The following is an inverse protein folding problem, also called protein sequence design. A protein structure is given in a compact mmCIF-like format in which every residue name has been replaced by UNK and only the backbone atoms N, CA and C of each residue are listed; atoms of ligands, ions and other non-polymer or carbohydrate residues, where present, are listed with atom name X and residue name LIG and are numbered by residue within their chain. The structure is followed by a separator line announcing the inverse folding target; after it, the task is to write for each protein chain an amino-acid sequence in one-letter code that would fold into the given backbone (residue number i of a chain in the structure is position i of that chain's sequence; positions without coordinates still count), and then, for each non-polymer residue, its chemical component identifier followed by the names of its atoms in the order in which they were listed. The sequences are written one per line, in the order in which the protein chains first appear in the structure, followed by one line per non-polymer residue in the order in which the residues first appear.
data_IF_568472312653
#
_entry.id   IF_568472312653
#
_cell.length_a   1.000
_cell.length_b   1.000
_cell.length_c   1.000
_cell.angle_alpha   90.00
_cell.angle_beta   90.00
_cell.angle_gamma   90.00
#
_symmetry.space_group_name_H-M   'P 1'
#
loop_
_entity.id
_entity.type
_entity.pdbx_description
1 polymer ?
#
# COMPACT_ATOMS: atom_id res chain seq x y z
N UNK A 1 -35.42 61.58 -7.88
CA UNK A 1 -36.11 59.88 -6.86
C UNK A 1 -36.35 59.65 -7.26
N UNK A 2 -35.61 58.34 -7.69
CA UNK A 2 -36.16 57.23 -8.44
C UNK A 2 -36.12 55.88 -8.01
N UNK A 3 -37.03 55.77 -7.32
CA UNK A 3 -37.34 54.31 -6.79
C UNK A 3 -36.58 52.96 -7.45
N UNK A 4 -35.94 52.82 -7.44
CA UNK A 4 -35.50 51.40 -7.99
C UNK A 4 -35.99 50.07 -7.45
N UNK A 5 -36.97 49.47 -7.70
CA UNK A 5 -37.35 48.05 -7.15
C UNK A 5 -36.53 46.94 -7.43
N UNK A 6 -35.66 46.73 -6.81
CA UNK A 6 -34.96 45.11 -7.03
C UNK A 6 -35.73 43.60 -6.49
N UNK A 7 -36.42 43.45 -7.81
CA UNK A 7 -36.93 42.01 -7.66
C UNK A 7 -35.97 40.97 -6.93
N UNK A 8 -35.92 40.68 -6.03
CA UNK A 8 -35.17 39.39 -5.07
C UNK A 8 -36.43 37.86 -6.32
N UNK A 9 -35.74 37.48 -6.65
CA UNK A 9 -36.03 35.87 -6.97
C UNK A 9 -35.43 35.13 -6.30
N UNK A 10 -36.47 34.55 -5.98
CA UNK A 10 -36.56 33.44 -5.03
C UNK A 10 -36.46 31.89 -6.03
N UNK A 11 -35.19 31.96 -6.47
CA UNK A 11 -35.19 30.51 -6.88
C UNK A 11 -35.74 29.24 -5.86
N UNK A 12 -36.85 28.87 -6.07
CA UNK A 12 -38.02 27.80 -5.32
C UNK A 12 -36.55 26.33 -5.18
N UNK A 13 -36.47 26.27 -4.55
CA UNK A 13 -35.39 24.68 -4.01
C UNK A 13 -36.65 23.95 -4.04
N UNK A 14 -37.37 23.52 -5.09
CA UNK A 14 -38.47 22.76 -5.39
C UNK A 14 -37.46 21.43 -5.25
N UNK A 15 -38.35 20.83 -3.85
CA UNK A 15 -37.81 19.17 -3.68
C UNK A 15 -37.00 18.15 -4.83
N UNK A 16 -35.81 18.07 -5.16
CA UNK A 16 -35.54 17.12 -5.48
C UNK A 16 -35.31 16.00 -4.14
N UNK A 17 -36.68 15.01 -4.31
CA UNK A 17 -36.96 13.94 -3.99
C UNK A 17 -35.35 13.13 -4.31
N UNK A 18 -34.10 13.42 -3.25
CA UNK A 18 -33.42 12.43 -3.22
C UNK A 18 -33.69 11.41 -3.29
N UNK A 19 -33.64 10.92 -5.32
CA UNK A 19 -33.39 9.59 -5.26
C UNK A 19 -32.38 8.57 -4.33
N UNK A 20 -32.92 7.81 -3.69
CA UNK A 20 -31.73 7.70 -2.34
C UNK A 20 -30.43 6.48 -3.16
N UNK A 21 -29.16 7.22 -3.76
CA UNK A 21 -28.25 7.06 -4.57
C UNK A 21 -27.82 5.52 -3.54
N UNK A 22 -27.89 4.76 -4.34
CA UNK A 22 -27.24 3.56 -3.76
C UNK A 22 -26.69 2.80 -4.83
N UNK A 23 -25.73 1.86 -4.68
CA UNK A 23 -25.14 0.77 -5.32
C UNK A 23 -26.18 -0.33 -6.43
N UNK A 24 -25.54 -0.53 -7.66
CA UNK A 24 -26.54 -0.57 -8.56
C UNK A 24 -25.82 -2.24 -8.90
N UNK A 25 -24.62 -2.26 -9.08
CA UNK A 25 -23.70 -3.64 -9.31
C UNK A 25 -22.28 -3.28 -8.69
N UNK A 26 -22.18 -4.67 -7.93
CA UNK A 26 -20.78 -4.64 -7.59
C UNK A 26 -20.17 -5.84 -8.69
N UNK A 27 -18.89 -5.51 -8.68
CA UNK A 27 -18.26 -6.90 -9.78
C UNK A 27 -16.73 -6.49 -9.25
N UNK A 28 -16.17 -8.02 -9.68
CA UNK A 28 -15.20 -8.39 -8.50
C UNK A 28 -14.45 -9.16 -9.99
N UNK A 29 -13.26 -9.19 -9.91
CA UNK A 29 -12.19 -9.77 -11.37
C UNK A 29 -10.49 -9.96 -10.34
N UNK A 30 -10.43 -10.98 -10.95
CA UNK A 30 -9.06 -11.37 -10.31
C UNK A 30 -7.92 -11.74 -11.46
N UNK A 31 -7.01 -10.95 -11.72
CA UNK A 31 -6.25 -10.55 -12.62
C UNK A 31 -4.88 -10.54 -12.62
N UNK A 32 -4.17 -11.65 -13.15
CA UNK A 32 -2.72 -12.30 -13.29
C UNK A 32 -2.08 -11.45 -14.34
N UNK A 33 -1.27 -10.40 -14.25
CA UNK A 33 -0.29 -9.57 -14.46
C UNK A 33 1.22 -10.33 -14.40
N UNK A 34 1.70 -10.41 -15.43
CA UNK A 34 3.31 -10.79 -15.64
C UNK A 34 4.45 -10.02 -14.91
N UNK A 35 5.21 -10.38 -14.41
CA UNK A 35 6.55 -9.69 -13.69
C UNK A 35 7.25 -9.71 -14.31
N UNK A 36 8.58 -8.35 -14.35
CA UNK A 36 9.72 -8.03 -15.10
C UNK A 36 10.84 -9.42 -15.06
N UNK A 37 10.20 -9.86 -13.45
CA UNK A 37 11.56 -11.18 -13.23
C UNK A 37 10.85 -11.90 -11.83
N UNK A 38 10.70 -12.83 -11.48
CA UNK A 38 10.68 -13.72 -10.40
C UNK A 38 10.77 -12.75 -9.38
N UNK A 39 10.22 -12.67 -8.47
CA UNK A 39 10.07 -11.93 -6.95
C UNK A 39 10.46 -12.80 -5.43
N UNK A 40 11.63 -12.94 -5.35
CA UNK A 40 11.87 -13.76 -3.98
C UNK A 40 11.68 -13.39 -2.89
N UNK A 41 10.43 -13.97 -1.53
CA UNK A 41 10.74 -13.49 -1.09
C UNK A 41 11.26 -14.85 -0.08
N UNK A 42 11.07 -14.26 1.40
CA UNK A 42 11.68 -15.33 2.62
C UNK A 42 10.79 -16.80 2.46
N UNK A 43 9.73 -16.62 2.29
CA UNK A 43 8.57 -18.16 2.17
C UNK A 43 8.23 -18.40 0.89
N UNK A 44 8.55 -17.72 -0.29
CA UNK A 44 8.49 -18.21 -1.31
C UNK A 44 8.78 -17.15 -2.44
N UNK A 45 8.46 -17.66 -4.11
CA UNK A 45 9.28 -17.29 -5.03
C UNK A 45 7.68 -17.02 -5.43
N UNK A 46 7.01 -15.29 -6.33
CA UNK A 46 6.19 -15.29 -6.50
C UNK A 46 6.54 -14.92 -8.72
N UNK A 47 6.00 -15.47 -9.21
CA UNK A 47 5.70 -15.68 -10.35
C UNK A 47 5.23 -14.53 -11.47
N UNK A 48 4.07 -14.25 -10.91
CA UNK A 48 3.09 -13.40 -11.27
C UNK A 48 2.16 -12.65 -10.27
N UNK A 49 2.27 -11.29 -10.44
CA UNK A 49 1.63 -10.17 -9.51
C UNK A 49 -0.25 -10.60 -9.99
N UNK A 50 -1.04 -11.22 -8.95
CA UNK A 50 -2.26 -11.45 -9.12
C UNK A 50 -3.42 -10.35 -8.31
N UNK A 51 -3.92 -9.71 -9.03
CA UNK A 51 -4.82 -8.41 -8.32
C UNK A 51 -6.02 -9.11 -8.19
N UNK A 52 -6.78 -8.15 -7.23
CA UNK A 52 -8.70 -8.52 -7.35
C UNK A 52 -9.30 -6.91 -7.44
N UNK A 53 -9.70 -6.53 -8.47
CA UNK A 53 -10.17 -5.49 -8.72
C UNK A 53 -11.39 -5.34 -8.35
N UNK A 54 -12.04 -4.60 -7.66
CA UNK A 54 -13.70 -4.07 -7.60
C UNK A 54 -13.70 -2.88 -8.47
N UNK A 55 -15.33 -3.44 -9.16
CA UNK A 55 -16.08 -2.36 -9.64
C UNK A 55 -16.90 -2.27 -9.04
N UNK A 56 -17.47 -0.66 -8.56
CA UNK A 56 -18.91 -0.34 -7.91
C UNK A 56 -19.25 0.76 -9.09
N UNK A 57 -20.72 0.45 -9.37
CA UNK A 57 -21.36 0.98 -10.19
C UNK A 57 -23.23 1.18 -9.56
N UNK A 58 -23.29 2.78 -9.33
CA UNK A 58 -23.84 3.39 -8.62
C UNK A 58 -24.82 4.08 -9.58
N UNK A 59 -26.17 4.13 -8.72
CA UNK A 59 -27.76 4.33 -9.29
C UNK A 59 -27.99 5.65 -10.25
N UNK A 60 -26.29 6.67 -9.88
CA UNK A 60 -26.17 8.15 -10.87
C UNK A 60 -25.51 7.58 -12.19
N UNK A 61 -24.80 6.39 -12.25
CA UNK A 61 -23.95 6.15 -13.57
C UNK A 61 -22.32 6.05 -12.43
N UNK A 62 -22.14 7.10 -12.00
CA UNK A 62 -20.68 7.02 -11.26
C UNK A 62 -20.69 5.61 -10.80
N UNK A 63 -19.15 5.24 -11.17
CA UNK A 63 -18.22 4.09 -11.49
C UNK A 63 -17.06 4.39 -10.81
N UNK A 64 -16.99 3.49 -9.32
CA UNK A 64 -15.52 3.22 -8.78
C UNK A 64 -14.57 2.05 -8.87
N UNK A 65 -13.41 2.15 -8.57
CA UNK A 65 -12.79 1.14 -8.34
C UNK A 65 -12.00 0.94 -7.25
N UNK A 66 -11.36 -0.05 -7.07
CA UNK A 66 -10.61 -0.60 -5.86
C UNK A 66 -9.61 -1.57 -6.63
N UNK A 67 -8.73 -1.87 -5.51
CA UNK A 67 -7.89 -3.25 -5.43
C UNK A 67 -7.47 -3.32 -4.44
N UNK A 68 -7.35 -5.14 -4.18
CA UNK A 68 -7.03 -5.72 -3.04
C UNK A 68 -5.76 -6.66 -3.53
N UNK A 69 -4.47 -6.54 -3.21
CA UNK A 69 -3.41 -7.16 -3.54
C UNK A 69 -2.49 -7.61 -2.28
N UNK A 70 -2.11 -8.62 -2.45
CA UNK A 70 -0.98 -9.50 -1.40
C UNK A 70 0.03 -9.76 -2.56
N UNK A 71 1.10 -10.14 -1.69
CA UNK A 71 2.27 -10.83 -1.93
C UNK A 71 2.17 -11.73 -2.05
N UNK A 72 2.30 -13.05 -3.22
CA UNK A 72 2.74 -14.39 -3.21
C UNK A 72 1.11 -15.14 -2.28
N UNK A 73 0.09 -14.58 -2.91
CA UNK A 73 -1.17 -15.11 -2.48
C UNK A 73 -1.06 -15.53 -0.96
N UNK A 74 -1.58 -16.62 -0.36
CA UNK A 74 -1.36 -16.54 1.27
C UNK A 74 -0.09 -16.51 1.66
N UNK A 75 0.96 -16.53 0.92
CA UNK A 75 2.31 -16.03 1.68
C UNK A 75 3.01 -15.12 2.48
N UNK A 76 2.40 -13.62 2.70
CA UNK A 76 2.73 -12.73 3.29
C UNK A 76 1.34 -12.20 4.04
N UNK A 77 0.33 -11.96 3.69
CA UNK A 77 -1.18 -12.07 4.00
C UNK A 77 -2.22 -13.21 4.57
N UNK A 78 -3.10 -12.94 5.35
CA UNK A 78 -4.06 -14.08 5.90
C UNK A 78 -5.20 -13.86 5.03
N UNK A 79 -5.17 -13.56 3.49
CA UNK A 79 -5.72 -13.15 2.26
C UNK A 79 -5.23 -13.41 1.01
N UNK A 80 -6.24 -14.65 0.03
CA UNK A 80 -5.93 -14.13 -0.81
C UNK A 80 -6.51 -13.45 -2.15
N UNK A 81 -6.31 -13.82 -3.48
CA UNK A 81 -7.27 -12.66 -4.40
C UNK A 81 -8.62 -13.33 -4.33
N UNK A 82 -8.38 -14.72 -4.66
CA UNK A 82 -9.43 -15.36 -4.36
C UNK A 82 -10.38 -15.49 -3.33
N UNK A 83 -9.91 -15.38 -2.28
CA UNK A 83 -10.86 -15.08 -0.64
C UNK A 83 -11.29 -13.96 -0.43
N UNK A 84 -10.37 -12.82 -1.31
CA UNK A 84 -11.10 -11.04 -1.36
C UNK A 84 -12.37 -11.08 -1.94
N UNK A 85 -12.35 -11.86 -3.53
CA UNK A 85 -13.37 -12.01 -4.42
C UNK A 85 -14.72 -12.14 -3.50
N UNK A 86 -14.21 -13.72 -3.21
CA UNK A 86 -15.35 -14.59 -2.87
C UNK A 86 -16.20 -13.65 -0.94
N UNK A 87 -14.85 -12.61 -0.68
CA UNK A 87 -15.48 -11.97 0.53
C UNK A 87 -16.45 -10.88 0.18
N UNK A 88 -15.94 -10.58 -1.36
CA UNK A 88 -17.11 -9.70 -1.84
C UNK A 88 -18.38 -9.88 -2.21
N UNK A 89 -18.17 -11.00 -3.01
CA UNK A 89 -19.06 -11.29 -3.61
C UNK A 89 -20.20 -11.95 -2.64
N UNK A 90 -19.98 -12.43 -1.53
CA UNK A 90 -20.72 -13.14 -1.25
C UNK A 90 -21.15 -12.51 0.49
N UNK A 91 -20.81 -11.75 0.88
CA UNK A 91 -21.06 -11.21 2.10
C UNK A 91 -20.72 -9.63 2.34
N UNK A 92 -20.06 -8.72 1.39
CA UNK A 92 -19.97 -6.98 1.70
C UNK A 92 -20.77 -6.66 0.18
N UNK A 93 -20.84 -7.48 -0.79
CA UNK A 93 -21.94 -6.81 -1.94
C UNK A 93 -23.14 -7.02 -1.48
N UNK A 94 -24.25 -7.81 -0.85
CA UNK A 94 -25.23 -7.29 -0.57
C UNK A 94 -25.58 -6.21 0.78
N UNK A 95 -24.58 -5.96 1.50
CA UNK A 95 -24.61 -4.76 2.77
C UNK A 95 -24.40 -3.55 1.34
N UNK A 96 -23.72 -3.39 0.74
CA UNK A 96 -23.65 -1.96 -0.28
C UNK A 96 -24.32 -1.81 -1.09
N UNK A 97 -25.50 -3.13 -1.73
CA UNK A 97 -26.68 -2.58 -2.22
C UNK A 97 -27.65 -1.81 -1.45
N UNK A 98 -27.43 -2.60 -0.12
CA UNK A 98 -28.77 -1.31 0.73
C UNK A 98 -28.19 -0.31 0.77
N UNK A 99 -26.62 0.20 1.37
CA UNK A 99 -25.82 1.17 1.99
C UNK A 99 -26.27 2.31 0.54
N UNK A 100 -25.76 3.98 1.06
CA UNK A 100 -25.50 4.60 0.75
C UNK A 100 -24.05 5.36 -0.04
N UNK A 101 -23.46 5.22 -1.22
CA UNK A 101 -22.31 4.93 -1.64
C UNK A 101 -21.33 6.31 -1.49
N UNK A 102 -22.25 7.29 -1.42
CA UNK A 102 -21.71 8.79 -0.62
C UNK A 102 -21.13 8.61 1.04
N UNK A 103 -21.83 7.99 1.45
CA UNK A 103 -21.60 7.94 2.76
C UNK A 103 -20.61 6.53 3.46
N UNK A 104 -19.30 6.92 2.66
CA UNK A 104 -18.23 6.06 2.79
C UNK A 104 -17.97 5.65 4.69
N UNK A 105 -17.77 6.45 5.19
CA UNK A 105 -17.34 5.68 6.51
C UNK A 105 -19.06 5.08 7.14
N UNK A 106 -20.10 5.32 6.98
CA UNK A 106 -21.05 4.56 7.73
C UNK A 106 -21.17 3.18 6.87
N UNK A 107 -21.55 3.17 5.44
CA UNK A 107 -21.16 1.63 4.68
C UNK A 107 -19.95 0.70 5.03
N UNK A 108 -18.48 1.63 5.70
CA UNK A 108 -17.56 0.73 5.76
C UNK A 108 -17.51 0.49 7.53
N UNK A 109 -18.10 1.04 8.06
CA UNK A 109 -18.82 0.80 9.89
C UNK A 109 -19.57 -0.33 9.95
N UNK A 110 -20.51 -0.43 8.74
CA UNK A 110 -21.90 -1.72 8.66
C UNK A 110 -20.94 -2.78 8.59
N UNK A 111 -20.37 -2.66 7.49
CA UNK A 111 -19.28 -4.38 6.47
C UNK A 111 -18.39 -4.34 7.44
N UNK A 112 -17.67 -3.47 8.53
CA UNK A 112 -16.85 -4.17 9.42
C UNK A 112 -17.81 -4.93 10.88
N UNK A 113 -18.47 -4.07 10.96
CA UNK A 113 -19.63 -4.94 12.28
C UNK A 113 -20.08 -6.32 11.71
N UNK A 114 -20.69 -6.07 10.48
CA UNK A 114 -20.97 -7.61 9.96
C UNK A 114 -19.55 -9.15 9.75
N UNK A 115 -18.75 -8.12 9.05
CA UNK A 115 -17.38 -9.38 8.68
C UNK A 115 -16.00 -8.72 9.66
N UNK A 116 -15.91 -10.16 10.32
CA UNK A 116 -14.40 -9.58 10.93
C UNK A 116 -13.01 -10.26 9.74
N UNK A 117 -12.17 -9.38 10.20
CA UNK A 117 -10.75 -9.57 9.31
C UNK A 117 -11.12 -9.02 7.83
N UNK A 118 -10.69 -10.02 7.24
CA UNK A 118 -10.69 -9.41 5.22
C UNK A 118 -10.47 -8.07 5.22
N UNK A 119 -9.24 -7.26 5.89
CA UNK A 119 -8.92 -6.15 5.72
C UNK A 119 -8.11 -5.97 4.29
N UNK A 120 -7.72 -6.50 3.57
CA UNK A 120 -7.62 -6.27 2.40
C UNK A 120 -8.84 -6.54 1.14
N UNK A 121 -9.62 -7.13 1.30
CA UNK A 121 -11.10 -7.24 0.87
C UNK A 121 -12.01 -6.08 1.10
N UNK A 122 -11.56 -5.61 2.26
CA UNK A 122 -12.30 -4.07 2.68
C UNK A 122 -11.83 -2.74 2.45
N UNK A 123 -10.45 -2.74 1.98
CA UNK A 123 -9.53 -1.94 1.32
C UNK A 123 -9.88 -1.76 0.06
N UNK A 124 -9.99 -2.61 -0.80
CA UNK A 124 -10.56 -2.70 -1.97
C UNK A 124 -11.88 -1.46 -2.21
N UNK A 125 -12.96 -1.91 -1.30
CA UNK A 125 -14.16 -2.03 -1.46
C UNK A 125 -14.02 -0.24 -0.82
N UNK A 126 -13.51 0.13 0.18
CA UNK A 126 -13.27 1.71 0.72
C UNK A 126 -13.06 2.57 -0.53
N UNK A 127 -11.67 2.06 -1.20
CA UNK A 127 -10.90 2.39 -2.54
C UNK A 127 -12.18 2.71 -3.45
N UNK A 128 -12.85 1.77 -4.13
CA UNK A 128 -13.97 1.83 -4.91
C UNK A 128 -15.17 2.92 -4.56
N UNK A 129 -15.25 3.26 -3.36
CA UNK A 129 -16.52 4.09 -2.84
C UNK A 129 -15.44 5.23 -2.75
N UNK A 130 -14.37 5.32 -2.39
CA UNK A 130 -13.95 6.99 -2.47
C UNK A 130 -13.67 7.44 -3.69
N UNK A 131 -13.33 5.89 -4.88
CA UNK A 131 -13.32 7.01 -6.12
C UNK A 131 -14.29 6.92 -6.92
N UNK A 132 -15.11 6.62 -6.65
CA UNK A 132 -16.59 6.88 -6.82
C UNK A 132 -17.03 8.35 -6.08
N UNK A 133 -17.17 8.33 -4.92
CA UNK A 133 -17.03 9.73 -4.24
C UNK A 133 -16.40 10.88 -5.27
N UNK A 134 -15.09 10.48 -5.21
CA UNK A 134 -14.68 11.81 -5.42
C UNK A 134 -14.95 12.26 -7.07
N UNK A 135 -15.23 10.96 -7.72
CA UNK A 135 -15.39 11.27 -9.54
C UNK A 135 -16.97 12.13 -9.53
N UNK A 136 -17.48 12.01 -8.46
CA UNK A 136 -19.07 12.25 -8.17
C UNK A 136 -19.10 14.03 -7.62
N UNK A 137 -18.58 14.34 -7.07
CA UNK A 137 -18.20 15.89 -6.27
C UNK A 137 -16.85 16.58 -7.16
N UNK A 138 -16.13 15.59 -8.02
CA UNK A 138 -15.40 16.41 -9.43
C UNK A 138 -14.08 17.20 -8.16
N UNK A 139 -13.35 15.92 -7.06
CA UNK A 139 -12.63 15.84 -6.60
C UNK A 139 -11.27 14.90 -6.35
N UNK A 140 -10.21 15.27 -5.98
CA UNK A 140 -9.33 14.10 -5.77
C UNK A 140 -9.28 13.66 -4.58
N UNK A 141 -9.15 12.05 -4.72
CA UNK A 141 -9.30 11.19 -3.65
C UNK A 141 -7.97 11.44 -2.22
N UNK A 142 -7.34 12.46 -2.90
CA UNK A 142 -6.36 13.16 -1.83
C UNK A 142 -7.31 13.82 -0.59
N UNK A 143 -7.89 14.81 -0.99
CA UNK A 143 -9.13 15.78 -0.54
C UNK A 143 -9.62 15.64 0.33
N UNK A 144 -10.41 14.17 0.05
CA UNK A 144 -11.54 13.04 0.35
C UNK A 144 -10.84 12.84 2.18
N UNK A 145 -9.40 12.82 2.28
CA UNK A 145 -8.89 11.99 3.54
C UNK A 145 -7.90 12.30 4.02
N UNK A 146 -7.79 13.93 3.56
CA UNK A 146 -7.30 14.68 5.13
C UNK A 146 -6.78 16.19 4.06
N UNK A 147 -6.83 16.13 2.81
CA UNK A 147 -5.89 17.49 1.98
C UNK A 147 -4.56 16.72 1.06
N UNK A 148 -4.69 17.25 0.55
CA UNK A 148 -3.11 16.67 0.10
C UNK A 148 -2.05 18.06 0.32
N UNK A 149 -0.59 17.37 1.01
CA UNK A 149 0.31 18.49 1.58
C UNK A 149 1.46 18.22 0.28
N UNK A 150 1.76 17.27 -0.48
CA UNK A 150 2.47 17.09 -1.43
C UNK A 150 2.03 16.46 -3.20
N UNK A 151 2.47 17.18 -3.68
CA UNK A 151 2.42 16.68 -4.82
C UNK A 151 2.94 15.26 -5.83
N UNK A 152 4.34 14.99 -5.21
CA UNK A 152 4.70 13.93 -5.52
C UNK A 152 5.68 13.23 -4.35
N UNK A 153 5.75 12.01 -4.42
CA UNK A 153 5.94 10.75 -3.30
C UNK A 153 7.33 10.28 -3.36
N UNK A 154 8.74 10.60 -2.95
CA UNK A 154 9.67 9.79 -2.59
C UNK A 154 9.53 8.36 -2.81
N UNK A 155 9.87 7.31 -3.99
CA UNK A 155 9.87 6.02 -4.28
C UNK A 155 11.33 4.81 -3.21
N UNK A 156 11.32 4.38 -2.65
CA UNK A 156 12.17 3.37 -2.72
C UNK A 156 12.33 2.03 -3.59
N UNK A 157 13.04 1.31 -3.79
CA UNK A 157 13.39 0.67 -4.35
C UNK A 157 13.93 -0.54 -3.84
N UNK A 158 13.20 -2.14 -3.94
CA UNK A 158 13.68 -3.35 -3.06
C UNK A 158 14.98 -4.42 -4.22
N UNK A 159 16.55 -4.14 -3.83
CA UNK A 159 17.31 -4.93 -4.35
C UNK A 159 16.77 -6.28 -3.29
N UNK A 160 17.12 -7.60 -5.08
CA UNK A 160 16.46 -8.86 -4.39
C UNK A 160 16.81 -9.46 -5.40
N UNK A 161 18.15 -9.54 -5.82
CA UNK A 161 18.70 -10.81 -6.52
C UNK A 161 19.58 -11.69 -5.51
N UNK A 162 19.80 -11.13 -4.84
CA UNK A 162 20.98 -11.68 -3.31
C UNK A 162 22.51 -11.67 -3.61
N UNK A 163 22.70 -11.14 -4.94
CA UNK A 163 24.11 -11.09 -5.38
C UNK A 163 24.34 -9.51 -5.08
N UNK A 164 25.57 -9.58 -4.25
CA UNK A 164 26.21 -8.03 -3.87
C UNK A 164 26.56 -7.48 -5.05
N UNK A 165 27.34 -8.35 -5.88
CA UNK A 165 27.22 -7.32 -7.58
C UNK A 165 26.10 -6.80 -7.81
N UNK A 166 25.48 -7.71 -8.11
CA UNK A 166 23.90 -7.60 -9.48
C UNK A 166 23.54 -6.28 -8.77
N UNK A 167 23.49 -6.34 -7.23
CA UNK A 167 22.36 -5.34 -6.28
C UNK A 167 23.15 -3.85 -6.82
N UNK A 168 24.59 -4.13 -6.14
CA UNK A 168 25.06 -3.01 -6.63
C UNK A 168 24.82 -2.29 -7.90
N UNK A 169 24.98 -3.11 -9.02
CA UNK A 169 24.89 -3.04 -10.20
C UNK A 169 23.60 -2.22 -10.63
N UNK A 170 22.67 -2.42 -10.36
CA UNK A 170 21.03 -2.10 -10.19
C UNK A 170 20.73 -1.16 -9.48
N UNK A 171 21.27 -0.74 -7.96
CA UNK A 171 21.15 0.46 -7.89
C UNK A 171 22.04 1.62 -8.25
N UNK A 172 23.14 1.16 -8.87
CA UNK A 172 23.36 2.53 -9.67
C UNK A 172 23.17 2.48 -10.92
N UNK A 173 22.49 1.86 -11.81
CA UNK A 173 21.81 2.31 -12.57
C UNK A 173 20.38 3.03 -12.35
N UNK A 174 19.96 2.45 -11.11
CA UNK A 174 18.97 3.34 -10.64
C UNK A 174 18.88 4.97 -10.34
N UNK A 175 20.19 5.09 -9.63
CA UNK A 175 20.83 6.21 -9.61
C UNK A 175 20.80 7.44 -11.08
N UNK A 176 21.89 6.44 -11.75
CA UNK A 176 22.07 7.12 -13.31
C UNK A 176 20.40 7.54 -13.97
N UNK A 177 19.42 6.74 -13.93
CA UNK A 177 18.37 6.97 -14.10
C UNK A 177 17.42 7.81 -13.39
N UNK A 178 17.64 8.44 -12.50
CA UNK A 178 17.26 8.95 -11.66
C UNK A 178 15.64 8.27 -11.03
N UNK A 179 15.75 6.88 -11.12
CA UNK A 179 14.94 5.88 -10.79
C UNK A 179 14.54 6.40 -8.97
N UNK A 180 15.58 5.76 -8.21
CA UNK A 180 15.31 5.53 -6.98
C UNK A 180 16.70 5.85 -6.31
N UNK A 181 16.34 6.20 -5.41
CA UNK A 181 17.68 7.11 -3.93
C UNK A 181 17.77 6.42 -2.70
N UNK A 182 16.85 5.54 -2.30
CA UNK A 182 17.00 4.87 -1.37
C UNK A 182 16.48 3.13 -1.79
N UNK A 183 17.18 2.28 -1.27
CA UNK A 183 17.23 0.84 -1.70
C UNK A 183 17.15 0.29 -0.20
N UNK A 184 15.46 -0.54 -0.50
CA UNK A 184 15.89 -2.06 0.62
C UNK A 184 16.43 -3.24 0.05
N UNK A 185 16.95 -3.93 1.13
CA UNK A 185 17.42 -4.86 0.90
C UNK A 185 16.66 -6.21 1.61
N UNK A 186 16.32 -7.48 0.81
CA UNK A 186 15.19 -7.98 1.77
C UNK A 186 16.90 -9.19 2.48
N UNK A 187 17.02 -9.31 3.67
CA UNK A 187 17.95 -10.48 4.55
C UNK A 187 16.98 -11.12 5.24
N UNK A 188 17.48 -12.19 6.15
CA UNK A 188 17.27 -13.11 6.97
C UNK A 188 17.37 -14.23 6.67
N UNK A 189 17.78 -14.47 5.07
CA UNK A 189 17.53 -15.85 4.36
C UNK A 189 19.49 -16.65 4.67
N UNK A 190 20.54 -16.50 4.92
CA UNK A 190 21.78 -16.28 4.82
C UNK A 190 22.16 -16.15 6.30
N UNK A 191 23.31 -16.64 7.12
CA UNK A 191 23.79 -15.93 7.95
C UNK A 191 24.17 -14.52 8.50
N UNK A 192 23.89 -14.21 9.52
CA UNK A 192 23.43 -12.89 10.11
C UNK A 192 25.06 -11.83 9.59
N UNK A 193 26.08 -12.99 9.30
CA UNK A 193 27.69 -11.86 9.33
C UNK A 193 27.49 -11.95 7.62
N UNK A 194 26.50 -12.99 6.83
CA UNK A 194 26.61 -12.47 5.48
C UNK A 194 25.83 -11.33 4.92
N UNK A 195 24.68 -11.57 5.45
CA UNK A 195 23.58 -10.36 5.50
C UNK A 195 24.24 -9.27 5.88
N UNK A 196 24.99 -9.13 6.72
CA UNK A 196 25.66 -7.67 7.54
C UNK A 196 26.83 -7.31 6.22
N UNK A 197 27.55 -8.01 5.68
CA UNK A 197 28.59 -8.03 5.15
C UNK A 197 28.22 -7.62 3.46
N UNK A 198 26.99 -8.23 3.35
CA UNK A 198 26.06 -7.80 2.14
C UNK A 198 26.14 -6.35 1.87
N UNK A 199 25.19 -6.02 2.73
CA UNK A 199 24.51 -4.90 3.48
C UNK A 199 25.40 -3.58 3.43
N UNK A 200 26.96 -3.86 4.50
CA UNK A 200 27.81 -3.33 3.98
C UNK A 200 28.90 -2.87 2.98
N UNK A 201 28.88 -3.90 2.06
CA UNK A 201 29.10 -3.73 0.17
C UNK A 201 28.32 -2.58 0.06
N UNK A 202 27.14 -3.01 0.17
CA UNK A 202 26.45 -2.08 -0.29
C UNK A 202 26.47 -0.31 -0.22
N UNK A 203 26.02 -0.39 1.16
CA UNK A 203 26.26 0.92 1.50
C UNK A 203 27.67 1.70 1.36
N UNK A 204 28.81 0.78 0.84
CA UNK A 204 30.54 1.60 0.63
C UNK A 204 29.57 1.70 -0.41
N UNK A 205 29.20 0.93 -1.35
CA UNK A 205 29.36 1.11 -2.80
C UNK A 205 29.03 2.54 -3.33
N UNK A 206 27.58 2.46 -2.63
CA UNK A 206 26.44 3.87 -2.73
C UNK A 206 26.81 4.96 -1.61
N UNK A 207 27.88 4.93 -0.57
CA UNK A 207 27.76 6.21 0.06
C UNK A 207 26.75 7.55 0.26
N UNK A 208 27.36 8.37 0.51
CA UNK A 208 26.02 9.08 0.63
C UNK A 208 25.27 9.66 -0.52
N UNK A 209 24.71 8.88 -1.55
CA UNK A 209 23.80 8.85 -2.79
C UNK A 209 22.95 8.42 -2.19
N UNK A 210 22.76 7.64 -1.63
CA UNK A 210 21.64 6.93 -1.33
C UNK A 210 21.59 6.44 0.11
N UNK A 211 19.87 6.16 0.59
CA UNK A 211 19.76 5.72 1.60
C UNK A 211 19.58 3.84 1.72
N UNK A 212 20.55 3.40 2.67
CA UNK A 212 19.98 1.20 2.06
C UNK A 212 19.34 1.22 3.71
N UNK A 213 18.78 0.61 2.92
CA UNK A 213 17.29 -0.03 4.61
C UNK A 213 17.60 -1.42 4.04
N UNK A 214 17.01 -2.33 5.44
CA UNK A 214 16.82 -3.52 5.57
C UNK A 214 15.87 -3.96 6.33
N UNK A 215 15.07 -5.07 5.75
CA UNK A 215 13.70 -5.83 5.91
C UNK A 215 14.02 -7.25 6.25
N UNK A 216 13.72 -7.33 7.23
CA UNK A 216 14.14 -8.87 7.72
C UNK A 216 12.85 -9.98 8.02
N UNK A 217 11.86 -9.29 7.95
CA UNK A 217 10.94 -9.84 7.68
C UNK A 217 9.96 -11.17 8.79
N UNK A 218 10.56 -10.76 9.92
CA UNK A 218 10.68 -11.52 11.06
C UNK A 218 11.72 -12.57 11.17
N UNK A 219 12.40 -13.23 10.65
CA UNK A 219 13.68 -14.13 10.37
C UNK A 219 13.95 -14.36 11.52
N UNK A 220 14.46 -13.19 12.20
CA UNK A 220 15.61 -13.46 13.11
C UNK A 220 14.63 -13.48 14.44
N UNK A 221 15.80 -14.47 15.52
CA UNK A 221 15.06 -14.32 16.69
C UNK A 221 15.87 -13.23 17.82
N UNK A 222 15.26 -12.91 18.71
CA UNK A 222 15.80 -11.69 19.48
C UNK A 222 17.47 -11.69 19.76
N UNK A 223 18.07 -13.14 19.59
CA UNK A 223 19.23 -12.93 19.98
C UNK A 223 20.07 -12.88 18.41
N UNK A 224 19.57 -13.33 17.53
CA UNK A 224 20.13 -12.88 16.05
C UNK A 224 20.04 -11.65 15.87
N UNK A 225 18.85 -10.87 15.96
CA UNK A 225 17.92 -9.87 15.71
C UNK A 225 19.66 -8.72 16.46
N UNK A 226 20.03 -8.83 18.26
CA UNK A 226 20.92 -8.21 18.67
C UNK A 226 22.26 -8.16 18.01
N UNK A 227 22.34 -9.36 17.32
CA UNK A 227 23.92 -9.43 16.75
C UNK A 227 24.19 -8.75 15.09
N UNK A 228 22.95 -8.98 14.49
CA UNK A 228 22.50 -8.45 13.22
C UNK A 228 22.32 -6.92 13.37
N UNK A 229 21.50 -6.00 13.93
CA UNK A 229 21.56 -4.90 14.49
C UNK A 229 22.37 -4.25 14.52
N UNK A 230 23.42 -4.77 15.50
CA UNK A 230 24.93 -4.48 15.99
C UNK A 230 25.68 -4.35 14.68
N UNK A 231 25.63 -5.04 14.03
CA UNK A 231 26.48 -5.31 12.77
C UNK A 231 25.76 -4.33 11.70
N UNK A 232 24.50 -4.16 11.17
CA UNK A 232 24.02 -3.32 10.78
C UNK A 232 24.35 -1.80 10.96
N UNK A 233 24.27 -1.07 12.20
CA UNK A 233 24.59 0.09 12.84
C UNK A 233 25.95 0.17 12.01
N UNK A 234 26.89 -0.73 12.62
CA UNK A 234 28.53 -0.40 12.26
C UNK A 234 28.59 -0.60 10.94
N UNK A 235 27.88 -0.76 10.13
CA UNK A 235 27.62 -1.24 8.46
C UNK A 235 27.25 0.74 8.08
N UNK A 236 26.57 0.96 8.69
CA UNK A 236 25.65 2.23 8.50
C UNK A 236 24.70 2.07 7.85
N UNK A 237 23.85 1.18 7.90
CA UNK A 237 22.68 0.82 7.49
C UNK A 237 21.26 1.72 8.36
N UNK A 238 20.63 2.23 7.39
CA UNK A 238 19.80 3.51 8.06
C UNK A 238 18.66 3.19 8.45
N UNK A 239 18.07 2.05 8.35
CA UNK A 239 17.06 1.22 8.99
C UNK A 239 16.97 0.36 8.73
N UNK A 240 16.53 -0.53 10.24
CA UNK A 240 15.99 -2.00 9.98
C UNK A 240 13.87 -2.47 10.35
N UNK A 241 13.93 -2.64 9.19
CA UNK A 241 12.52 -3.02 9.04
C UNK A 241 12.23 -4.66 10.00
N UNK A 242 11.10 -4.83 10.50
CA UNK A 242 10.64 -5.83 11.50
C UNK A 242 11.54 -7.29 11.67
N UNK A 243 12.64 -7.04 12.47
CA UNK A 243 13.68 -7.74 12.31
C UNK A 243 12.91 -8.90 13.03
N UNK A 244 12.37 -8.88 13.88
CA UNK A 244 11.30 -9.98 15.10
C UNK A 244 10.07 -10.05 14.86
N UNK A 245 9.49 -10.87 15.37
CA UNK A 245 7.89 -11.18 15.36
C UNK A 245 7.13 -10.70 16.59
N UNK A 246 8.36 -10.96 17.73
CA UNK A 246 7.26 -10.52 18.80
C UNK A 246 7.33 -8.79 18.70
N UNK A 247 6.34 -8.35 19.15
CA UNK A 247 6.08 -6.64 19.35
C UNK A 247 7.13 -6.29 21.10
N UNK A 248 6.90 -7.31 21.69
CA UNK A 248 7.66 -6.63 22.74
C UNK A 248 9.33 -7.15 23.08
N UNK A 249 9.76 -7.94 21.77
CA UNK A 249 11.36 -7.93 21.79
C UNK A 249 11.52 -6.85 20.61
N UNK A 250 10.44 -6.33 20.01
CA UNK A 250 11.05 -4.95 18.57
C UNK A 250 11.23 -3.35 19.87
N UNK A 251 10.59 -3.61 20.48
CA UNK A 251 10.21 -2.85 21.82
C UNK A 251 11.91 -2.41 22.69
N UNK A 252 12.28 -3.70 23.19
CA UNK A 252 13.65 -4.50 23.36
C UNK A 252 14.95 -3.68 22.38
N UNK A 253 14.87 -3.92 21.51
CA UNK A 253 15.46 -3.90 20.54
C UNK A 253 15.26 -2.23 20.01
N UNK A 254 14.35 -1.73 19.47
CA UNK A 254 14.38 -0.34 19.45
C UNK A 254 15.06 0.99 20.80
N UNK A 255 15.09 0.19 21.83
CA UNK A 255 15.46 1.23 23.36
C UNK A 255 16.90 0.88 23.47
N UNK A 256 17.51 -0.33 22.34
CA UNK A 256 18.71 -0.59 23.06
C UNK A 256 19.60 -0.28 21.50
N UNK A 257 18.96 -0.43 20.44
CA UNK A 257 19.85 0.18 19.46
C UNK A 257 19.80 1.51 18.63
N UNK A 258 20.64 2.69 18.22
CA UNK A 258 20.58 3.77 17.52
C UNK A 258 19.89 3.42 15.96
N UNK A 259 20.20 2.55 15.49
CA UNK A 259 19.52 2.59 13.96
C UNK A 259 18.03 2.23 14.29
N UNK A 260 17.24 2.80 13.58
CA UNK A 260 15.80 3.25 13.94
C UNK A 260 15.16 1.55 12.91
N UNK A 261 14.47 1.48 14.34
CA UNK A 261 13.60 0.16 14.09
C UNK A 261 12.35 0.67 13.29
N UNK A 262 11.85 -0.39 12.34
CA UNK A 262 10.47 0.07 11.89
C UNK A 262 9.46 -1.27 12.02
N UNK A 263 8.16 -0.99 12.28
CA UNK A 263 7.13 -1.71 12.16
C UNK A 263 6.42 -1.92 11.21
N UNK A 264 5.74 -2.86 10.63
CA UNK A 264 5.58 -3.94 9.52
C UNK A 264 4.73 -4.82 9.71
N UNK A 265 4.83 -5.99 10.10
CA UNK A 265 4.26 -7.01 9.49
C UNK A 265 3.45 -6.88 11.46
N UNK A 266 3.86 -6.51 12.60
CA UNK A 266 3.13 -6.08 13.69
C UNK A 266 2.20 -4.89 13.12
N UNK A 267 2.32 -4.47 12.52
CA UNK A 267 1.36 -2.92 12.57
C UNK A 267 -0.03 -3.17 11.46
N UNK A 268 -1.14 -4.15 11.92
CA UNK A 268 -2.48 -4.83 11.40
C UNK A 268 -3.56 -3.67 11.68
N UNK A 269 -3.44 -1.93 11.53
CA UNK A 269 -4.30 -0.85 11.91
C UNK A 269 -4.12 -0.41 13.18
N UNK A 270 -5.17 0.52 13.22
CA UNK A 270 -5.32 1.96 14.56
C UNK A 270 -5.04 1.20 15.90
N UNK A 271 -5.29 -0.01 16.41
CA UNK A 271 -5.12 -0.51 17.46
C UNK A 271 -3.96 -1.60 17.43
N UNK A 272 -3.39 -2.04 16.38
CA UNK A 272 -1.92 -2.46 17.22
C UNK A 272 -1.54 -0.88 16.77
N UNK A 273 -1.33 -0.24 16.31
CA UNK A 273 -0.35 1.07 16.24
C UNK A 273 -0.66 1.73 17.71
N UNK A 274 -1.60 1.81 18.26
CA UNK A 274 -1.33 2.26 19.39
C UNK A 274 -0.87 1.57 20.63
N UNK A 275 -1.03 -0.30 20.38
CA UNK A 275 -0.47 -0.94 20.83
C UNK A 275 1.35 -0.47 21.33
N UNK A 276 1.44 -0.22 19.95
CA UNK A 276 3.22 -0.21 19.42
C UNK A 276 3.83 1.17 20.18
N UNK A 277 2.90 2.16 19.89
CA UNK A 277 2.86 3.63 20.05
C UNK A 277 3.49 3.49 21.49
N UNK A 278 2.16 2.91 22.43
CA UNK A 278 2.70 2.98 23.84
C UNK A 278 3.47 2.11 24.55
N UNK A 279 4.23 1.30 23.50
CA UNK A 279 5.54 0.43 24.30
C UNK A 279 6.45 0.99 23.72
N UNK A 280 6.73 1.57 22.90
CA UNK A 280 7.59 2.68 22.13
C UNK A 280 8.50 1.49 21.46
N UNK A 281 7.64 0.56 20.77
CA UNK A 281 8.12 -0.65 20.18
C UNK A 281 8.73 -0.56 18.88
N UNK A 282 8.75 0.35 18.13
CA UNK A 282 9.08 1.07 16.93
C UNK A 282 9.50 2.46 17.12
N UNK A 283 10.15 3.20 16.09
CA UNK A 283 11.09 4.28 15.54
C UNK A 283 9.79 5.26 14.64
N UNK A 284 9.67 3.80 13.41
CA UNK A 284 8.98 4.27 12.46
C UNK A 284 7.57 2.86 12.40
N UNK A 285 6.59 3.40 11.02
CA UNK A 285 5.72 2.43 11.06
C UNK A 285 5.38 2.77 9.14
N UNK A 286 5.36 1.30 8.99
CA UNK A 286 4.73 0.71 7.41
C UNK A 286 3.65 0.70 7.43
N UNK A 287 2.89 2.41 6.72
CA UNK A 287 1.60 2.35 6.76
C UNK A 287 1.08 1.56 5.64
N UNK A 288 0.15 0.61 5.63
CA UNK A 288 -0.16 -0.43 4.50
C UNK A 288 -1.67 -0.07 4.73
N UNK A 289 -2.35 0.55 3.53
CA UNK A 289 -3.94 0.71 3.53
C UNK A 289 -4.43 -0.71 3.60
N UNK A 290 -4.19 -1.49 2.84
CA UNK A 290 -4.37 -3.05 2.96
C UNK A 290 -4.54 -3.48 4.34
N UNK A 291 -3.27 -3.70 5.04
CA UNK A 291 -3.25 -4.38 6.09
C UNK A 291 -4.30 -3.37 7.41
N UNK A 292 -4.03 -2.20 7.39
CA UNK A 292 -5.20 -1.40 7.68
C UNK A 292 -6.76 -2.01 7.84
N UNK A 293 -6.95 -1.67 6.46
CA UNK A 293 -8.42 -2.48 6.18
C UNK A 293 -8.90 -0.72 5.99
N UNK A 294 -8.62 -0.18 4.71
CA UNK A 294 -8.52 0.75 4.21
C UNK A 294 -8.14 2.39 4.56
N UNK A 295 -8.39 3.31 3.72
CA UNK A 295 -7.86 4.26 3.57
C UNK A 295 -7.80 5.13 4.90
N UNK A 296 -8.77 5.78 5.68
CA UNK A 296 -9.70 6.01 6.58
C UNK A 296 -8.72 5.17 8.22
N UNK A 297 -9.12 3.80 8.18
CA UNK A 297 -7.66 3.20 9.30
C UNK A 297 -6.61 3.41 9.35
N UNK A 298 -5.78 3.50 8.06
CA UNK A 298 -4.46 3.75 7.66
C UNK A 298 -4.00 5.27 8.23
N UNK A 299 -5.43 6.14 7.78
CA UNK A 299 -5.05 7.75 8.15
C UNK A 299 -4.97 7.67 9.30
N UNK A 300 -5.87 6.94 10.61
CA UNK A 300 -5.76 6.98 11.96
C UNK A 300 -4.70 6.10 12.38
N UNK A 301 -3.98 5.45 11.87
CA UNK A 301 -2.12 4.39 12.56
C UNK A 301 -1.53 5.76 12.05
N UNK A 302 -1.25 6.80 11.07
CA UNK A 302 -0.59 7.73 10.67
C UNK A 302 -0.54 8.60 11.84
N UNK A 303 -2.16 9.52 12.07
CA UNK A 303 -2.64 9.83 13.54
C UNK A 303 -1.90 9.32 15.00
N UNK A 304 -2.07 8.36 14.90
CA UNK A 304 -1.52 7.80 16.31
C UNK A 304 -0.17 7.76 16.23
N UNK A 305 0.76 7.21 15.18
CA UNK A 305 1.81 7.48 15.35
C UNK A 305 2.69 9.41 14.98
N UNK A 306 1.93 10.19 14.61
CA UNK A 306 2.26 11.38 14.40
C UNK A 306 2.17 11.90 16.30
N UNK A 307 0.89 11.63 16.87
CA UNK A 307 1.16 11.85 18.68
C UNK A 307 1.95 11.58 19.16
N UNK A 308 2.30 10.15 18.60
CA UNK A 308 3.52 9.69 18.89
C UNK A 308 4.87 9.83 18.58
N UNK A 309 4.60 10.65 17.83
CA UNK A 309 6.35 11.47 17.04
C UNK A 309 6.96 9.95 16.28
N UNK A 310 6.26 8.57 16.10
CA UNK A 310 6.93 7.84 15.40
C UNK A 310 7.03 8.28 13.95
N UNK A 311 8.25 8.16 13.40
CA UNK A 311 8.22 8.05 11.90
C UNK A 311 7.22 7.17 10.96
N UNK A 312 7.18 7.87 9.77
CA UNK A 312 6.32 7.45 8.73
C UNK A 312 6.85 6.83 7.62
N UNK A 313 6.38 5.65 7.30
CA UNK A 313 7.05 5.32 5.73
C UNK A 313 5.81 4.51 5.40
N UNK A 314 5.34 5.01 4.03
CA UNK A 314 4.53 4.35 2.96
C UNK A 314 4.60 3.19 2.62
N UNK A 315 4.13 2.47 2.92
CA UNK A 315 4.54 0.39 2.67
C UNK A 315 3.58 0.08 1.67
N UNK A 316 4.19 -1.05 1.31
CA UNK A 316 3.04 -1.72 -0.01
C UNK A 316 2.73 -3.19 0.09
N UNK A 317 2.20 -3.30 -0.88
CA UNK A 317 1.75 -5.01 -0.69
C UNK A 317 1.86 -5.43 -2.22
N UNK A 318 3.03 -4.72 -3.28
CA UNK A 318 3.27 -4.83 -4.28
C UNK A 318 1.94 -4.53 -5.07
N UNK A 319 0.91 -3.43 -5.07
CA UNK A 319 -0.14 -3.11 -5.80
C UNK A 319 0.23 -2.73 -7.05
N UNK A 320 -0.62 -3.31 -7.92
CA UNK A 320 -0.93 -2.53 -9.21
C UNK A 320 -1.42 -1.21 -9.08
N UNK A 321 -1.43 -0.30 -10.43
CA UNK A 321 -1.69 0.95 -10.46
C UNK A 321 -2.90 1.56 -9.42
N UNK A 322 -3.77 0.67 -9.43
CA UNK A 322 -5.33 1.30 -8.93
C UNK A 322 -4.92 1.56 -7.03
N UNK A 323 -4.16 0.35 -6.73
CA UNK A 323 -3.49 0.38 -4.72
C UNK A 323 -2.75 0.80 -4.72
N UNK A 324 -1.66 1.13 -5.54
CA UNK A 324 -0.70 2.38 -5.18
C UNK A 324 -1.49 3.86 -5.71
N UNK A 325 -1.64 3.88 -6.49
CA UNK A 325 -2.24 5.68 -6.69
C UNK A 325 -3.56 5.85 -5.31
N UNK A 326 -4.21 4.69 -4.70
CA UNK A 326 -5.38 5.04 -3.19
C UNK A 326 -4.27 5.40 -2.52
N UNK A 327 -2.91 4.45 -2.22
CA UNK A 327 -2.09 4.74 -1.56
C UNK A 327 -1.16 5.49 -1.25
N UNK A 328 -1.08 6.25 -2.60
CA UNK A 328 -0.35 7.99 -3.09
C UNK A 328 -1.39 8.73 -2.51
N UNK A 329 -2.38 8.65 -2.50
CA UNK A 329 -3.61 9.75 -2.08
C UNK A 329 -3.56 9.82 -0.51
N UNK A 330 -3.41 8.91 -0.03
CA UNK A 330 -3.14 9.09 1.35
C UNK A 330 -1.96 9.66 2.13
N UNK A 331 -1.48 8.65 1.72
CA UNK A 331 0.45 9.06 1.67
C UNK A 331 0.69 10.76 1.52
N UNK A 332 0.12 11.25 0.19
CA UNK A 332 0.48 12.70 0.25
C UNK A 332 0.40 13.82 1.63
N UNK A 333 -1.27 13.10 1.81
CA UNK A 333 -1.88 13.85 3.30
C UNK A 333 -0.75 13.85 4.21
N UNK A 334 0.32 13.18 4.63
CA UNK A 334 0.60 12.81 6.13
C UNK A 334 1.31 14.53 6.41
N UNK A 335 1.64 14.35 7.61
CA UNK A 335 2.36 16.03 7.52
C UNK A 335 3.75 15.49 7.36
N UNK A 336 4.19 14.43 8.17
CA UNK A 336 5.38 13.65 8.46
C UNK A 336 6.12 12.42 7.40
N UNK A 337 6.53 12.35 5.96
CA UNK A 337 6.85 11.26 5.71
C UNK A 337 8.34 11.27 5.47
N UNK A 338 8.42 11.61 6.65
CA UNK A 338 10.68 11.78 6.20
C UNK A 338 11.24 10.28 5.53
N UNK A 339 10.33 9.37 5.89
CA UNK A 339 10.82 7.83 5.48
C UNK A 339 10.52 7.48 3.86
N UNK A 340 9.68 8.50 3.16
CA UNK A 340 9.32 8.03 1.84
C UNK A 340 8.25 7.45 1.58
N UNK A 341 7.99 6.34 0.24
CA UNK A 341 7.39 5.04 0.38
C UNK A 341 8.50 4.45 -0.80
N UNK A 342 7.12 2.65 -0.54
CA UNK A 342 8.00 2.03 -1.21
C UNK A 342 6.99 1.75 -2.60
N UNK A 343 6.19 2.60 -2.79
CA UNK A 343 5.41 2.55 -4.40
C UNK A 343 5.57 2.34 -5.58
N UNK A 344 6.30 0.91 -5.18
CA UNK A 344 7.19 0.75 -6.82
C UNK A 344 6.60 -0.16 -7.52
N UNK A 345 5.34 -1.26 -7.04
CA UNK A 345 4.73 -2.41 -7.08
C UNK A 345 4.34 -2.29 -8.88
N UNK A 346 3.96 -1.15 -9.73
CA UNK A 346 3.65 -0.85 -10.99
C UNK A 346 4.87 -0.94 -11.88
N UNK A 347 6.06 -0.72 -11.05
CA UNK A 347 7.49 -0.87 -11.69
C UNK A 347 7.87 -2.65 -11.88
N UNK A 348 7.20 -3.43 -11.15
CA UNK A 348 7.58 -4.79 -11.21
C UNK A 348 7.10 -5.56 -12.66
N UNK A 349 5.80 -4.70 -12.90
CA UNK A 349 4.55 -5.22 -14.00
C UNK A 349 5.18 -4.75 -15.41
N UNK A 350 4.77 -5.61 -16.38
CA UNK A 350 5.62 -5.62 -17.71
C UNK A 350 4.21 -5.09 -18.13
N UNK A 351 3.45 -5.34 -17.64
CA UNK A 351 1.56 -5.06 -18.41
C UNK A 351 0.88 -4.50 -17.39
N UNK A 352 0.08 -3.50 -17.24
CA UNK A 352 -0.47 -2.46 -16.64
C UNK A 352 -2.01 -2.48 -16.71
N UNK A 353 -2.76 -2.01 -16.44
CA UNK A 353 -4.55 -1.89 -16.57
C UNK A 353 -4.73 -0.39 -16.67
N UNK A 354 -3.94 0.27 -17.14
CA UNK A 354 -3.96 1.70 -17.47
C UNK A 354 -4.14 2.33 -18.63
N UNK A 355 -4.65 2.98 -19.00
CA UNK A 355 -4.55 3.89 -20.62
C UNK A 355 -3.16 4.73 -20.62
N UNK A 356 -2.83 5.48 -19.52
CA UNK A 356 -2.26 6.04 -19.31
C UNK A 356 -0.85 5.67 -18.25
N UNK A 357 0.08 5.25 -18.29
CA UNK A 357 1.26 4.69 -16.91
C UNK A 357 1.27 5.55 -16.20
N UNK A 358 1.49 5.13 -15.12
CA UNK A 358 1.68 6.29 -13.90
C UNK A 358 3.18 6.82 -14.00
N UNK A 359 3.48 8.15 -13.77
CA UNK A 359 4.35 8.94 -13.99
C UNK A 359 5.64 8.77 -12.83
N UNK A 360 6.92 8.08 -12.78
CA UNK A 360 7.69 8.34 -12.19
C UNK A 360 8.91 9.05 -12.89
N UNK A 361 9.72 9.98 -11.83
CA UNK A 361 10.48 10.66 -12.51
C UNK A 361 10.98 11.22 -11.09
N UNK A 362 11.92 11.75 -10.92
CA UNK A 362 13.07 12.24 -10.10
C UNK A 362 13.26 11.70 -8.71
N UNK A 363 13.38 10.30 -8.68
CA UNK A 363 13.19 9.56 -7.76
C UNK A 363 11.92 9.92 -7.65
N UNK A 364 10.43 9.89 -7.87
CA UNK A 364 9.49 10.51 -6.80
C UNK A 364 8.40 9.54 -7.71
N UNK A 365 7.19 9.51 -7.07
CA UNK A 365 5.69 8.81 -8.16
C UNK A 365 5.02 10.64 -7.80
N UNK A 366 4.50 11.01 -9.32
CA UNK A 366 3.34 11.97 -8.95
C UNK A 366 1.99 11.26 -8.29
N UNK A 367 1.29 12.12 -7.36
CA UNK A 367 0.13 12.02 -7.48
C UNK A 367 -1.00 12.75 -7.76
N UNK A 368 -1.83 11.86 -8.68
CA UNK A 368 -2.73 12.47 -9.19
C UNK A 368 -3.94 13.87 -9.09
N UNK A 369 -4.04 14.53 -9.71
CA UNK A 369 -4.82 15.71 -9.69
C UNK A 369 -6.30 15.92 -9.99
N UNK A 370 -6.86 14.23 -10.57
CA UNK A 370 -7.94 14.05 -11.60
C UNK A 370 -9.05 14.07 -10.00
N UNK A 371 -10.20 13.85 -10.62
CA UNK A 371 -11.49 12.70 -9.64
C UNK A 371 -11.41 11.89 -9.17
N UNK A 372 -11.45 11.67 -8.11
CA UNK A 372 -11.50 10.11 -7.34
C UNK A 372 -10.09 9.79 -7.38
N UNK A 373 -9.84 8.69 -7.83
CA UNK A 373 -8.23 8.08 -8.26
C UNK A 373 -7.43 9.08 -9.30
N UNK A 374 -7.95 9.71 -10.22
CA UNK A 374 -7.37 10.43 -11.38
C UNK A 374 -6.59 9.73 -12.04
N UNK A 375 -6.95 8.25 -12.55
CA UNK A 375 -6.39 7.65 -13.88
C UNK A 375 -7.75 7.06 -14.19
N UNK A 376 -7.38 6.21 -15.25
CA UNK A 376 -8.59 5.56 -15.99
C UNK A 376 -7.92 4.62 -16.61
N UNK A 377 -8.65 3.57 -16.36
CA UNK A 377 -8.87 1.90 -16.88
C UNK A 377 -8.80 1.54 -17.90
N UNK A 378 -8.08 0.51 -18.77
CA UNK A 378 -7.90 -0.26 -20.05
C UNK A 378 -8.72 -1.26 -19.76
N UNK A 379 -10.43 -1.38 -20.07
CA UNK A 379 -11.33 -2.26 -19.53
C UNK A 379 -11.03 -3.60 -20.86
N UNK A 380 -10.46 -3.07 -21.55
CA UNK A 380 -9.91 -4.42 -22.64
C UNK A 380 -8.79 -5.26 -22.08
N UNK A 381 -8.10 -4.41 -21.44
CA UNK A 381 -6.82 -5.34 -20.70
C UNK A 381 -7.03 -5.55 -19.46
N UNK A 382 -8.40 -4.91 -18.91
CA UNK A 382 -8.87 -6.00 -17.60
C UNK A 382 -9.18 -7.03 -18.22
N UNK A 383 -10.14 -7.00 -18.81
CA UNK A 383 -10.93 -8.15 -19.46
C UNK A 383 -9.72 -9.51 -20.01
N UNK A 384 -9.07 -8.72 -20.75
CA UNK A 384 -7.50 -9.98 -21.42
C UNK A 384 -6.95 -10.52 -20.15
N UNK A 385 -6.29 -10.15 -19.32
CA UNK A 385 -6.01 -10.29 -17.95
C UNK A 385 -6.63 -11.10 -17.08
N UNK A 386 -8.05 -11.06 -16.95
CA UNK A 386 -8.44 -11.70 -15.97
C UNK A 386 -8.65 -13.22 -16.10
N UNK A 387 -8.53 -14.03 -14.76
CA UNK A 387 -8.18 -14.98 -14.67
C UNK A 387 -10.15 -15.55 -14.88
N UNK A 388 -9.94 -16.70 -16.04
CA UNK A 388 -11.15 -17.49 -15.98
C UNK A 388 -11.23 -18.39 -14.74
N UNK A 389 -12.24 -18.96 -14.63
CA UNK A 389 -12.55 -19.91 -13.44
C UNK A 389 -11.72 -21.10 -13.61
N UNK A 390 -11.56 -21.81 -14.41
CA UNK A 390 -10.29 -23.03 -14.82
C UNK A 390 -8.85 -22.93 -14.62
N UNK A 391 -8.61 -21.50 -14.62
CA UNK A 391 -6.92 -21.61 -13.92
C UNK A 391 -6.88 -21.37 -12.46
N UNK A 392 -6.18 -22.38 -12.61
CA UNK A 392 -5.21 -22.05 -11.03
C UNK A 392 -4.75 -20.99 -10.78
N UNK A 393 -4.21 -20.54 -9.44
CA UNK A 393 -3.38 -19.84 -8.75
C UNK A 393 -2.27 -20.08 -9.02
N UNK A 394 -1.43 -19.25 -10.25
CA UNK A 394 -0.10 -19.13 -10.10
C UNK A 394 1.20 -18.40 -9.86
N UNK A 395 0.29 -17.89 -8.66
CA UNK A 395 0.76 -16.70 -7.99
C UNK A 395 2.64 -17.34 -7.24
N UNK A 396 2.44 -18.54 -6.79
CA UNK A 396 3.78 -19.13 -5.95
C UNK A 396 4.37 -20.48 -6.41
N UNK A 397 4.88 -20.57 -6.76
CA UNK A 397 6.10 -21.64 -6.28
C UNK A 397 6.49 -21.51 -4.94
N UNK A 398 6.53 -23.27 -4.19
CA UNK A 398 7.01 -23.10 -3.08
C UNK A 398 8.51 -22.63 -2.74
N UNK A 399 9.29 -22.02 -1.71
CA UNK A 399 10.96 -21.38 -1.76
C UNK A 399 11.29 -22.96 -2.48
N UNK A 400 12.30 -23.55 -3.16
CA UNK A 400 13.22 -24.46 -2.92
C UNK A 400 14.15 -24.34 -1.75
N UNK A 401 13.65 -25.33 -1.00
CA UNK A 401 14.99 -25.77 0.27
C UNK A 401 15.91 -25.76 -0.16
N UNK A 402 16.92 -24.95 -0.29
CA UNK A 402 18.41 -25.15 -0.28
C UNK A 402 19.13 -25.68 -0.01
N UNK A 403 19.28 -27.44 -0.81
CA UNK A 403 20.27 -28.40 -0.47
C UNK A 403 21.04 -28.07 0.00
#
# INVERSE_FOLDING_TARGET
MVRSTMQRSTTSFSSLRASTLRVEVVETYVVDLPITRPHLLSVATMQAQTLMIVKIVCSDGVTGFGEGTTIGGLSYGAESPEGMKLAIDRYIAPILESANPARVPETMNAIRKAIKGNNFAKCAVETALLDAWGKRIGLPMSELVGGRLRDRLPVAWTLASGDTKIDIAEAEQMLERKRHNAFKLKIGRRSIDEDVAHVAAIKRALGSRASVRVDVNMAWSEVEANKGLSGLEAAGCDLAEQPVESPTALARLAARFAIPIMADESLQGPETAFALARTSAADVFAVKIAQSGGLYQAGRVAAIADAASIGLYGGTMLEGAIGTIASAHLFSTFPRLAWGTELFGPLLLTEQLLTEPLQYQDFELAVPTGPGLGIELDHDRLHFFQRDAERRSISTAPAQAGG
#
